data_IF_738090141655
#
_entry.id   IF_738090141655
#
_cell.length_a   1.000
_cell.length_b   1.000
_cell.length_c   1.000
_cell.angle_alpha   90.00
_cell.angle_beta   90.00
_cell.angle_gamma   90.00
#
_symmetry.space_group_name_H-M   'P 1'
#
loop_
_entity.id
_entity.type
_entity.pdbx_description
1 polymer ?
#
# COMPACT_ATOMS: atom_id res chain seq x y z
N UNK A 1 -3.65 -1.78 -11.75
CA UNK A 1 -2.01 -2.30 -11.56
C UNK A 1 -1.78 -3.23 -10.47
N UNK A 2 -1.55 -4.29 -10.59
CA UNK A 2 -0.78 -5.00 -9.49
C UNK A 2 0.22 -4.74 -8.69
N UNK A 3 0.31 -5.10 -7.37
CA UNK A 3 1.70 -4.30 -6.31
C UNK A 3 1.97 -5.86 -5.35
N UNK A 4 3.30 -5.69 -5.07
CA UNK A 4 3.57 -6.42 -4.23
C UNK A 4 3.60 -5.56 -3.19
N UNK A 5 3.16 -5.72 -1.69
CA UNK A 5 3.56 -5.14 -0.66
C UNK A 5 3.88 -6.04 0.49
N UNK A 6 4.52 -5.33 1.59
CA UNK A 6 4.77 -6.09 2.60
C UNK A 6 4.16 -4.98 4.17
N UNK A 7 3.60 -5.71 4.92
CA UNK A 7 3.12 -4.82 5.76
C UNK A 7 3.36 -6.00 7.29
N UNK A 8 3.71 -5.18 8.66
CA UNK A 8 3.92 -5.50 9.37
C UNK A 8 2.79 -5.65 10.20
N UNK A 9 2.42 -6.74 11.44
CA UNK A 9 1.26 -6.47 12.23
C UNK A 9 0.50 -5.55 12.62
N UNK A 10 0.90 -4.57 12.61
CA UNK A 10 0.89 -2.98 13.07
C UNK A 10 0.65 -2.45 12.15
N UNK A 11 0.30 -2.83 10.81
CA UNK A 11 -0.44 -2.48 9.38
C UNK A 11 0.76 -1.34 8.91
N UNK A 12 2.08 -1.17 9.55
CA UNK A 12 3.08 -0.26 8.66
C UNK A 12 3.34 -1.04 7.45
N UNK A 13 3.27 -0.13 6.48
CA UNK A 13 4.02 -0.72 4.99
C UNK A 13 5.68 -0.41 5.15
N UNK A 14 6.16 -2.05 5.15
CA UNK A 14 7.68 -1.57 4.86
C UNK A 14 8.33 -1.82 3.60
N UNK A 15 7.47 -2.36 2.84
CA UNK A 15 7.38 -2.09 1.21
C UNK A 15 6.63 -2.16 0.45
N UNK A 16 6.55 -1.65 -0.88
CA UNK A 16 5.44 -1.86 -2.18
C UNK A 16 6.04 -1.35 -3.31
N UNK A 17 6.19 -2.30 -4.32
CA UNK A 17 6.39 -2.20 -5.76
C UNK A 17 4.85 -2.24 -6.65
N UNK A 18 4.95 -1.76 -7.96
CA UNK A 18 4.24 -1.90 -8.83
C UNK A 18 5.24 -3.04 -9.37
N UNK A 19 4.22 -3.96 -9.85
CA UNK A 19 4.24 -5.13 -10.71
C UNK A 19 3.67 -5.52 -11.82
N UNK A 20 4.17 -6.02 -13.38
CA UNK A 20 3.22 -6.56 -14.64
C UNK A 20 3.67 -8.38 -14.88
N UNK A 21 2.75 -8.61 -15.36
CA UNK A 21 2.90 -10.19 -15.66
C UNK A 21 4.27 -10.35 -16.47
N UNK A 22 4.44 -9.64 -17.25
CA UNK A 22 5.77 -9.55 -18.03
C UNK A 22 7.28 -9.40 -17.36
N UNK A 23 7.25 -8.68 -15.82
CA UNK A 23 8.44 -8.80 -14.66
C UNK A 23 8.65 -9.98 -14.40
N UNK A 24 7.58 -11.09 -14.12
CA UNK A 24 7.63 -12.19 -13.77
C UNK A 24 8.52 -13.63 -14.90
N UNK A 25 8.72 -12.84 -16.16
CA UNK A 25 9.02 -13.88 -17.10
C UNK A 25 10.47 -13.78 -17.35
N UNK A 26 11.31 -12.76 -16.37
CA UNK A 26 12.66 -12.44 -16.33
C UNK A 26 13.18 -12.86 -15.27
N UNK A 27 14.59 -13.55 -15.51
CA UNK A 27 15.08 -14.39 -15.08
C UNK A 27 16.30 -13.58 -13.79
N UNK A 28 16.21 -12.16 -14.45
CA UNK A 28 16.69 -10.93 -13.69
C UNK A 28 15.50 -10.34 -12.39
N UNK A 29 14.70 -10.45 -12.86
CA UNK A 29 13.99 -9.82 -11.40
C UNK A 29 13.45 -10.76 -10.83
N UNK A 30 13.27 -11.91 -11.28
CA UNK A 30 12.98 -13.03 -10.37
C UNK A 30 13.84 -12.99 -9.23
N UNK A 31 15.15 -13.14 -9.44
CA UNK A 31 16.07 -13.08 -8.64
C UNK A 31 16.07 -12.04 -7.59
N UNK A 32 16.61 -10.31 -8.73
CA UNK A 32 15.95 -9.86 -7.29
C UNK A 32 15.08 -9.26 -6.08
N UNK A 33 13.75 -9.40 -7.00
CA UNK A 33 12.66 -9.72 -6.03
C UNK A 33 12.47 -10.79 -5.13
N UNK A 34 13.23 -11.57 -5.27
CA UNK A 34 13.75 -12.67 -3.70
C UNK A 34 14.74 -11.81 -3.01
N UNK A 35 16.07 -11.54 -3.32
CA UNK A 35 16.63 -10.44 -2.43
C UNK A 35 15.42 -9.31 -2.03
N UNK A 36 14.97 -8.51 -2.72
CA UNK A 36 14.08 -7.77 -2.02
C UNK A 36 12.94 -8.06 -1.07
N UNK A 37 12.04 -9.04 -1.13
CA UNK A 37 11.39 -9.70 -0.33
C UNK A 37 12.32 -9.90 0.89
N UNK A 38 13.47 -10.59 1.03
CA UNK A 38 14.61 -11.23 2.15
C UNK A 38 14.46 -9.94 2.68
N UNK A 39 14.75 -8.47 1.95
CA UNK A 39 15.17 -7.50 3.25
C UNK A 39 13.81 -7.10 3.77
N UNK A 40 12.60 -6.60 2.87
CA UNK A 40 11.93 -6.39 3.43
C UNK A 40 10.80 -6.65 4.46
N UNK A 41 11.00 -8.48 4.62
CA UNK A 41 10.74 -9.25 5.70
C UNK A 41 11.41 -9.24 6.63
N UNK A 42 12.71 -9.00 6.94
CA UNK A 42 13.36 -8.84 7.80
C UNK A 42 13.59 -7.23 8.11
N UNK A 43 13.26 -6.38 7.48
CA UNK A 43 12.80 -5.20 8.15
C UNK A 43 11.69 -5.34 9.19
N UNK A 44 10.14 -5.96 8.30
CA UNK A 44 9.22 -5.89 8.73
C UNK A 44 9.43 -6.80 10.53
N UNK A 45 9.81 -7.67 10.57
CA UNK A 45 10.68 -8.77 11.73
C UNK A 45 11.35 -7.79 13.30
N UNK A 46 11.89 -6.73 12.28
CA UNK A 46 12.76 -5.74 13.70
C UNK A 46 11.91 -4.88 13.88
N UNK A 47 11.08 -4.01 12.69
CA UNK A 47 9.88 -3.12 13.11
C UNK A 47 8.55 -3.76 13.88
N UNK A 48 8.49 -5.40 14.18
CA UNK A 48 7.79 -6.03 15.30
C UNK A 48 8.33 -5.74 16.50
N UNK A 49 9.15 -5.50 16.78
CA UNK A 49 10.17 -6.19 17.95
C UNK A 49 10.37 -4.55 18.67
N UNK A 50 10.34 -3.56 17.75
CA UNK A 50 10.28 -1.61 18.24
C UNK A 50 9.04 -1.64 18.98
N UNK A 51 9.57 -0.57 19.94
CA UNK A 51 8.66 -0.04 20.51
C UNK A 51 7.59 1.00 19.73
N UNK A 52 6.56 0.79 19.32
CA UNK A 52 5.29 1.78 19.04
C UNK A 52 5.91 2.30 17.13
N UNK A 53 4.82 1.92 16.72
CA UNK A 53 4.44 1.92 15.24
C UNK A 53 3.99 3.69 15.52
N UNK A 54 3.90 4.64 14.89
CA UNK A 54 3.76 5.72 14.21
C UNK A 54 2.50 5.03 13.31
N UNK A 55 1.25 5.09 13.65
CA UNK A 55 0.16 5.21 12.38
C UNK A 55 0.27 5.61 11.39
N UNK A 56 0.59 5.64 10.55
CA UNK A 56 0.57 6.23 8.88
C UNK A 56 -1.50 5.85 8.84
N UNK A 57 -2.24 7.34 9.59
CA UNK A 57 -3.35 6.74 8.89
C UNK A 57 -3.48 7.09 6.95
N UNK A 58 -4.04 6.14 6.89
CA UNK A 58 -4.69 6.31 5.50
C UNK A 58 -5.58 7.26 5.29
N UNK A 59 -5.38 8.32 5.08
CA UNK A 59 -6.31 9.70 4.46
C UNK A 59 -6.63 9.14 2.92
N UNK A 60 -7.85 8.20 3.10
CA UNK A 60 -8.35 7.58 1.78
C UNK A 60 -10.11 7.56 2.44
N UNK A 61 -10.30 8.73 2.59
CA UNK A 61 -12.00 9.31 2.61
C UNK A 61 -12.28 10.59 1.98
N UNK A 62 -12.37 10.75 0.45
CA UNK A 62 -13.24 11.85 -0.28
C UNK A 62 -14.70 11.59 -0.30
N UNK A 63 -15.49 12.09 1.17
CA UNK A 63 -16.88 12.15 0.94
C UNK A 63 -16.97 12.89 -0.37
N UNK A 64 -17.82 11.92 -1.74
CA UNK A 64 -18.24 12.31 -2.56
C UNK A 64 -18.86 13.68 -2.35
N UNK A 65 -19.06 13.85 -3.88
CA UNK A 65 -20.31 15.49 -3.81
C UNK A 65 -21.64 14.83 -3.84
N UNK A 66 -22.48 14.70 -2.63
CA UNK A 66 -24.10 14.80 -2.52
C UNK A 66 -23.87 16.08 -3.21
N UNK A 67 -24.95 16.43 -4.34
CA UNK A 67 -25.59 17.09 -4.98
C UNK A 67 -26.72 17.52 -3.81
N UNK A 68 -26.73 18.99 -3.27
CA UNK A 68 -27.91 19.57 -3.14
C UNK A 68 -28.24 20.75 -3.92
N UNK A 69 -28.62 20.83 -5.55
CA UNK A 69 -29.47 22.03 -5.69
C UNK A 69 -30.85 21.90 -4.80
N UNK A 70 -31.22 23.14 -4.73
CA UNK A 70 -32.28 23.87 -4.18
C UNK A 70 -33.12 23.95 -5.26
N UNK A 71 -34.34 23.10 -5.71
CA UNK A 71 -35.71 22.87 -6.60
C UNK A 71 -36.13 25.13 -6.43
N UNK A 72 -36.59 25.34 -7.78
CA UNK A 72 -37.22 26.27 -8.23
C UNK A 72 -38.51 26.10 -7.53
N UNK A 73 -39.15 26.80 -6.80
CA UNK A 73 -40.67 27.01 -6.71
C UNK A 73 -40.66 28.58 -6.75
N UNK A 74 -41.58 28.99 -7.76
CA UNK A 74 -42.63 29.93 -7.89
C UNK A 74 -42.78 30.93 -7.06
N UNK A 75 -43.44 32.07 -7.14
CA UNK A 75 -44.45 32.80 -6.54
C UNK A 75 -44.63 34.06 -7.35
#
# INVERSE_FOLDING_TARGET
>A
MPRVIVVNENGTMTWDERVTAADFETEHFQRCLAERLGWAVADAERAAEGPMSIVCRQTGTAPEAEMSAPLARGA
#
